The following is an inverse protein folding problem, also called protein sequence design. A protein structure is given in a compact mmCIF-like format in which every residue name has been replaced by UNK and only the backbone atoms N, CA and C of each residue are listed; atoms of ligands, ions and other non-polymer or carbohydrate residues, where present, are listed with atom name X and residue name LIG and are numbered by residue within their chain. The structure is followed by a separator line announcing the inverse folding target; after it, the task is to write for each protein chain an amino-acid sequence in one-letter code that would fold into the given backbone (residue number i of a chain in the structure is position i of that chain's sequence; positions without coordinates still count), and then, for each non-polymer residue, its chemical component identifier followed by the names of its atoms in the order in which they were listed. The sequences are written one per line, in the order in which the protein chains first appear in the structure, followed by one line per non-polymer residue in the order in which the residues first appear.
data_IF_547460870731
#
_entry.id   IF_547460870731
#
_cell.length_a   1.000
_cell.length_b   1.000
_cell.length_c   1.000
_cell.angle_alpha   90.00
_cell.angle_beta   90.00
_cell.angle_gamma   90.00
#
_symmetry.space_group_name_H-M   'P 1'
#
loop_
_entity.id
_entity.type
_entity.pdbx_description
1 polymer ?
#
# COMPACT_ATOMS: atom_id res chain seq x y z
N UNK A 1 42.08 -30.38 -9.76
CA UNK A 1 40.43 -30.62 -9.85
C UNK A 1 39.80 -31.09 -8.67
N UNK A 2 40.11 -31.38 -7.28
CA UNK A 2 39.18 -31.97 -6.30
C UNK A 2 39.07 -30.66 -5.68
N UNK A 3 39.54 -29.40 -5.15
CA UNK A 3 39.40 -28.05 -5.02
C UNK A 3 37.94 -27.39 -5.86
N UNK A 4 37.94 -27.34 -7.03
CA UNK A 4 37.15 -26.72 -7.64
C UNK A 4 35.57 -27.45 -7.63
N UNK A 5 35.62 -28.94 -7.16
CA UNK A 5 34.05 -29.75 -6.88
C UNK A 5 34.04 -29.40 -5.88
N UNK A 6 34.59 -28.98 -4.13
CA UNK A 6 34.44 -29.06 -3.57
C UNK A 6 33.58 -26.88 -2.94
N UNK A 7 34.22 -26.39 -3.93
CA UNK A 7 33.54 -25.06 -4.11
C UNK A 7 32.34 -24.72 -4.89
N UNK A 8 32.28 -25.76 -5.87
CA UNK A 8 30.44 -25.58 -6.48
C UNK A 8 29.76 -26.42 -5.54
N UNK A 9 30.07 -27.32 -4.79
CA UNK A 9 29.11 -28.26 -4.58
C UNK A 9 28.35 -27.16 -2.45
N UNK A 10 29.20 -26.21 -2.40
CA UNK A 10 29.34 -24.99 -1.27
C UNK A 10 28.37 -23.98 -1.63
N UNK A 11 28.58 -23.58 -3.00
CA UNK A 11 27.97 -22.80 -3.74
C UNK A 11 26.18 -23.34 -3.95
N UNK A 12 26.46 -24.65 -4.75
CA UNK A 12 24.70 -25.33 -4.67
C UNK A 12 24.13 -25.18 -3.17
N UNK A 13 24.68 -25.57 -2.06
CA UNK A 13 24.09 -26.17 -0.81
C UNK A 13 23.61 -24.47 0.14
N UNK A 14 24.38 -23.41 -0.59
CA UNK A 14 23.79 -21.89 -0.04
C UNK A 14 22.65 -21.72 -0.98
N UNK A 15 22.26 -22.12 -2.56
CA UNK A 15 21.37 -21.56 -3.22
C UNK A 15 20.10 -22.15 -2.47
N UNK A 16 20.26 -23.52 -2.38
CA UNK A 16 19.37 -25.11 -2.10
C UNK A 16 18.55 -24.49 -0.74
N UNK A 17 19.22 -23.89 0.44
CA UNK A 17 18.65 -23.33 1.93
C UNK A 17 17.94 -22.28 1.22
N UNK A 18 17.92 -21.66 0.56
CA UNK A 18 17.09 -19.93 0.38
C UNK A 18 15.86 -20.27 -0.66
N UNK A 19 15.92 -21.58 -0.87
CA UNK A 19 14.67 -21.87 -2.02
C UNK A 19 13.50 -22.60 -0.75
N UNK A 20 13.73 -23.21 0.29
CA UNK A 20 12.84 -23.97 1.63
C UNK A 20 12.29 -23.10 2.09
N UNK A 21 13.22 -21.64 2.23
CA UNK A 21 12.99 -21.28 3.42
C UNK A 21 10.85 -20.42 3.90
N UNK A 22 10.43 -20.86 4.54
CA UNK A 22 9.16 -20.31 4.64
C UNK A 22 8.81 -18.86 5.69
N UNK A 23 8.45 -17.51 4.56
CA UNK A 23 8.24 -16.47 5.01
C UNK A 23 6.90 -16.18 5.14
N UNK A 24 6.67 -15.51 6.10
CA UNK A 24 5.46 -14.70 6.34
C UNK A 24 5.48 -13.50 6.54
N UNK A 25 4.66 -12.75 5.51
CA UNK A 25 4.85 -10.94 5.54
C UNK A 25 3.62 -10.90 6.05
N UNK A 26 3.64 -9.55 6.92
CA UNK A 26 2.65 -9.12 7.40
C UNK A 26 2.31 -7.21 7.68
N UNK A 27 1.58 -7.03 6.44
CA UNK A 27 1.70 -5.76 6.61
C UNK A 27 1.77 -5.44 4.86
N UNK A 28 0.80 -4.98 3.97
CA UNK A 28 0.80 -4.48 2.45
C UNK A 28 1.88 -3.81 1.99
N UNK A 29 2.70 -2.91 2.69
CA UNK A 29 3.95 -2.39 2.49
C UNK A 29 4.90 -3.94 2.11
N UNK A 30 4.98 -4.26 3.67
CA UNK A 30 6.06 -5.75 3.47
C UNK A 30 6.18 -6.44 2.29
N UNK A 31 5.25 -6.85 2.23
CA UNK A 31 4.69 -8.09 1.39
C UNK A 31 5.03 -7.29 -0.19
N UNK A 32 4.75 -6.37 -0.44
CA UNK A 32 4.31 -5.63 -1.57
C UNK A 32 5.79 -5.71 -2.08
N UNK A 33 6.77 -5.25 -1.11
CA UNK A 33 8.40 -4.76 -1.34
C UNK A 33 9.39 -6.05 -1.33
N UNK A 34 8.37 -7.27 -0.71
CA UNK A 34 9.17 -8.58 -0.89
C UNK A 34 9.15 -9.08 -2.39
N UNK A 35 7.82 -9.16 -3.24
CA UNK A 35 7.65 -9.86 -4.04
C UNK A 35 8.22 -8.46 -5.13
N UNK A 36 7.97 -7.27 -4.88
CA UNK A 36 8.82 -6.27 -5.73
C UNK A 36 10.48 -6.55 -6.54
N UNK A 37 11.11 -7.10 -4.73
CA UNK A 37 12.61 -7.40 -4.83
C UNK A 37 12.74 -9.21 -5.54
N UNK A 38 11.74 -9.24 -6.05
CA UNK A 38 11.68 -10.83 -6.45
C UNK A 38 12.02 -12.14 -5.42
N UNK A 39 11.52 -11.79 -4.51
CA UNK A 39 11.82 -13.08 -3.20
C UNK A 39 10.41 -12.83 -2.48
N UNK A 40 8.98 -13.28 -3.46
CA UNK A 40 8.08 -13.51 -3.29
C UNK A 40 7.81 -15.44 -3.23
N UNK A 41 8.48 -16.13 -3.78
CA UNK A 41 8.26 -17.58 -3.94
C UNK A 41 8.63 -17.89 -2.56
N UNK A 42 9.24 -17.45 -1.97
CA UNK A 42 9.51 -18.17 -0.27
C UNK A 42 8.43 -17.89 0.04
N UNK A 43 7.35 -16.97 0.20
CA UNK A 43 6.29 -16.38 0.97
C UNK A 43 5.06 -17.42 1.16
N UNK A 44 4.59 -18.19 2.44
CA UNK A 44 3.74 -19.00 2.37
C UNK A 44 2.75 -18.28 2.91
N UNK A 45 2.58 -17.35 3.67
CA UNK A 45 1.26 -16.99 3.88
C UNK A 45 1.46 -15.36 4.11
N UNK A 46 -0.17 -14.53 4.28
CA UNK A 46 0.31 -12.89 4.31
C UNK A 46 -0.65 -12.54 5.21
N UNK A 47 -0.96 -10.85 5.31
CA UNK A 47 -1.94 -10.71 6.52
C UNK A 47 -2.97 -10.46 5.41
N UNK A 48 -3.90 -10.06 5.88
CA UNK A 48 -5.54 -9.88 4.52
C UNK A 48 -5.03 -8.08 4.45
N UNK A 49 -4.54 -7.30 4.68
CA UNK A 49 -4.25 -6.10 3.97
C UNK A 49 -3.26 -6.08 2.87
N UNK A 50 -2.28 -7.73 2.89
CA UNK A 50 -1.64 -7.47 1.54
C UNK A 50 -2.01 -8.46 0.79
N UNK A 51 -2.54 -7.42 -0.66
CA UNK A 51 -3.42 -7.30 -1.60
C UNK A 51 -2.60 -7.15 -3.02
N UNK A 52 -1.22 -6.70 -2.81
CA UNK A 52 -0.13 -6.15 -4.31
C UNK A 52 0.91 -7.40 -3.61
N UNK A 53 1.20 -7.67 -5.07
CA UNK A 53 0.85 -7.77 -6.55
C UNK A 53 -0.42 -8.79 -6.11
N UNK A 54 -1.56 -8.89 -7.34
CA UNK A 54 -2.82 -10.06 -7.12
C UNK A 54 -2.53 -11.34 -7.12
N UNK A 55 -1.68 -11.84 -7.48
CA UNK A 55 -1.10 -13.04 -6.90
C UNK A 55 -1.05 -13.87 -5.31
N UNK A 56 -0.47 -12.46 -4.38
CA UNK A 56 -0.73 -12.69 -2.94
C UNK A 56 -1.82 -12.86 -2.57
N UNK A 57 -3.25 -12.75 -3.06
CA UNK A 57 -4.68 -12.88 -2.70
C UNK A 57 -4.92 -14.30 -2.89
N UNK A 58 -3.97 -14.79 -3.57
CA UNK A 58 -4.22 -16.57 -3.17
C UNK A 58 -3.45 -17.57 -2.13
N UNK A 59 -2.66 -16.77 -1.30
CA UNK A 59 -1.84 -17.49 -0.18
C UNK A 59 -3.07 -17.93 0.89
N UNK A 60 -2.77 -18.30 1.84
CA UNK A 60 -3.34 -18.73 3.00
C UNK A 60 -2.99 -16.82 4.08
N UNK A 61 -4.09 -16.65 4.61
CA UNK A 61 -4.38 -15.79 5.63
C UNK A 61 -4.36 -15.55 7.21
N UNK A 62 -3.20 -15.16 7.70
CA UNK A 62 -3.05 -15.34 9.14
C UNK A 62 -3.85 -14.50 9.79
N UNK A 63 -4.63 -13.76 9.21
CA UNK A 63 -5.16 -12.68 9.58
C UNK A 63 -5.16 -10.69 9.77
N UNK A 64 -5.69 -9.72 10.85
CA UNK A 64 -5.34 -8.70 10.21
C UNK A 64 -3.99 -8.13 10.98
N UNK A 65 -3.67 -7.29 10.34
CA UNK A 65 -2.20 -6.77 10.86
C UNK A 65 -1.99 -6.33 12.22
N UNK A 66 -2.85 -5.87 12.81
CA UNK A 66 -3.25 -4.97 14.21
C UNK A 66 -4.06 -6.08 14.81
N UNK A 67 -4.58 -7.24 14.65
CA UNK A 67 -5.58 -7.97 15.36
C UNK A 67 -4.89 -9.59 14.94
N UNK A 68 -3.73 -9.92 14.67
CA UNK A 68 -3.13 -11.05 14.46
C UNK A 68 -3.36 -11.88 15.31
N UNK A 69 -3.37 -13.63 15.47
CA UNK A 69 -2.97 -14.57 16.43
C UNK A 69 -1.93 -15.40 16.41
N UNK A 70 -1.57 -15.24 17.31
CA UNK A 70 -0.13 -16.09 17.43
C UNK A 70 -0.26 -17.70 16.69
N UNK A 71 -1.52 -18.27 17.09
CA UNK A 71 -1.75 -19.57 16.63
C UNK A 71 -1.57 -19.60 15.14
N UNK A 72 -2.51 -18.15 14.61
CA UNK A 72 -2.41 -18.70 13.21
C UNK A 72 -1.36 -18.67 12.49
N UNK A 73 -0.32 -17.69 13.20
CA UNK A 73 0.79 -17.66 12.85
C UNK A 73 1.86 -18.78 12.25
N UNK A 74 1.92 -19.64 13.84
CA UNK A 74 2.71 -20.55 14.33
C UNK A 74 2.00 -22.19 13.51
N UNK A 75 0.89 -21.51 13.03
CA UNK A 75 0.40 -23.71 12.17
C UNK A 75 0.89 -23.35 10.75
N UNK A 76 1.43 -22.20 10.20
CA UNK A 76 2.32 -21.88 9.35
C UNK A 76 3.62 -22.84 9.25
N UNK A 77 4.11 -22.93 10.44
CA UNK A 77 5.36 -23.32 10.42
C UNK A 77 6.75 -22.08 9.82
N UNK A 78 6.56 -20.83 10.53
CA UNK A 78 7.68 -19.83 9.40
C UNK A 78 8.86 -20.60 10.04
N UNK A 79 9.83 -20.09 9.07
CA UNK A 79 10.85 -20.17 9.46
C UNK A 79 11.37 -18.49 9.88
N UNK A 80 10.83 -17.48 9.26
CA UNK A 80 10.94 -15.92 8.95
C UNK A 80 9.44 -15.38 9.18
N UNK A 81 9.38 -14.34 10.36
CA UNK A 81 8.13 -13.23 9.79
C UNK A 81 8.57 -11.82 9.42
N UNK A 82 8.30 -11.04 8.79
CA UNK A 82 8.77 -9.78 7.93
C UNK A 82 7.62 -8.89 8.12
N UNK A 83 7.94 -8.10 9.13
CA UNK A 83 5.88 -7.08 9.75
C UNK A 83 6.98 -5.60 9.84
N UNK A 84 5.73 -4.42 10.32
CA UNK A 84 5.99 -3.33 10.54
C UNK A 84 5.63 -3.39 11.56
N UNK A 85 6.13 -2.06 12.46
CA UNK A 85 5.63 -1.49 13.56
C UNK A 85 4.08 -1.15 13.81
N UNK A 86 3.31 -1.59 13.06
CA UNK A 86 1.61 -1.33 13.04
C UNK A 86 0.79 -3.32 13.47
N UNK A 87 2.35 -3.91 13.38
CA UNK A 87 1.52 -5.31 13.92
C UNK A 87 1.42 -5.41 15.46
N UNK A 88 0.37 -5.76 15.73
CA UNK A 88 -0.21 -6.14 17.02
C UNK A 88 -1.21 -7.15 17.23
N UNK A 89 -2.19 -7.36 18.61
CA UNK A 89 -1.45 -6.59 19.65
C UNK A 89 0.52 -6.83 20.28
N UNK A 90 0.81 -6.30 20.49
CA UNK A 90 2.14 -6.16 21.45
C UNK A 90 2.20 -7.83 22.08
N UNK A 91 1.27 -8.35 22.66
CA UNK A 91 1.32 -9.52 22.95
C UNK A 91 1.42 -10.60 22.38
N UNK A 92 1.16 -10.47 20.95
CA UNK A 92 1.49 -11.62 20.18
C UNK A 92 3.41 -11.62 19.41
N UNK A 93 3.42 -10.19 19.22
CA UNK A 93 5.28 -9.99 18.86
C UNK A 93 5.58 -10.75 19.93
N UNK A 94 5.18 -10.30 21.53
CA UNK A 94 6.46 -11.61 22.33
C UNK A 94 6.02 -12.60 22.49
N UNK A 95 4.88 -13.13 22.18
CA UNK A 95 5.25 -14.72 21.65
C UNK A 95 5.35 -14.88 20.40
N UNK A 96 5.26 -14.56 19.39
CA UNK A 96 6.41 -15.07 18.82
C UNK A 96 7.68 -14.99 18.85
N UNK A 97 8.74 -13.76 19.83
CA UNK A 97 10.13 -14.35 20.20
C UNK A 97 10.11 -14.87 21.41
N UNK A 98 9.47 -15.33 22.27
CA UNK A 98 9.43 -16.10 22.98
C UNK A 98 9.87 -17.43 22.62
N UNK A 99 8.69 -18.05 21.28
CA UNK A 99 9.06 -19.09 20.68
C UNK A 99 9.95 -19.46 19.88
N UNK A 100 10.90 -18.38 19.75
CA UNK A 100 12.32 -18.68 19.03
C UNK A 100 12.35 -18.18 17.10
N UNK A 101 10.80 -17.40 16.83
CA UNK A 101 10.88 -17.16 15.44
C UNK A 101 11.30 -15.61 15.40
N UNK A 102 12.19 -16.34 14.04
CA UNK A 102 13.16 -15.08 13.56
C UNK A 102 11.91 -13.65 13.03
N UNK A 103 11.53 -12.93 13.77
CA UNK A 103 10.82 -11.66 13.66
C UNK A 103 11.62 -10.56 13.35
N UNK A 104 11.66 -9.80 12.40
CA UNK A 104 11.71 -8.97 11.53
C UNK A 104 10.92 -7.96 11.61
N UNK A 105 11.04 -6.32 12.13
CA UNK A 105 10.07 -5.50 12.47
C UNK A 105 10.74 -4.63 11.34
N UNK A 106 9.83 -3.69 10.90
CA UNK A 106 10.63 -2.14 9.72
C UNK A 106 9.75 -1.35 10.70
N UNK A 107 10.02 -0.51 10.47
CA UNK A 107 9.41 1.34 10.43
C UNK A 107 8.08 1.07 9.31
N UNK A 108 7.12 1.17 9.74
CA UNK A 108 5.79 1.24 8.82
C UNK A 108 5.96 2.69 8.16
N UNK A 109 5.94 2.81 6.73
CA UNK A 109 6.24 4.00 6.03
C UNK A 109 4.83 5.34 5.76
N UNK A 110 5.42 6.02 5.94
CA UNK A 110 4.40 7.43 6.08
C UNK A 110 4.15 8.51 5.31
N UNK A 111 5.33 8.24 4.49
CA UNK A 111 5.99 9.07 3.49
C UNK A 111 6.66 8.59 2.30
N UNK A 112 7.06 9.29 1.05
CA UNK A 112 7.80 8.64 -0.20
C UNK A 112 9.27 8.28 0.50
N UNK A 113 10.11 8.84 1.77
CA UNK A 113 11.10 8.34 1.76
C UNK A 113 11.26 7.28 2.66
N UNK A 114 10.52 7.42 3.19
CA UNK A 114 9.85 6.18 4.14
C UNK A 114 9.88 4.67 3.39
N UNK A 115 9.31 5.01 2.59
CA UNK A 115 9.40 4.05 1.32
C UNK A 115 10.54 3.27 0.76
N UNK A 116 11.48 4.62 0.00
CA UNK A 116 12.57 3.58 -0.43
C UNK A 116 13.82 3.43 0.96
N UNK A 117 13.30 4.04 2.21
CA UNK A 117 14.00 3.43 3.24
C UNK A 117 13.22 1.83 4.09
N UNK A 118 12.23 1.58 3.24
CA UNK A 118 12.15 0.06 3.77
C UNK A 118 11.92 -0.81 2.27
N UNK A 119 12.26 -0.42 1.71
CA UNK A 119 12.96 -1.02 -0.08
C UNK A 119 14.65 -1.55 0.76
N UNK A 120 15.08 -0.50 1.21
CA UNK A 120 16.92 -0.48 1.50
C UNK A 120 16.65 -1.34 2.38
N UNK A 121 15.87 -1.23 3.56
CA UNK A 121 15.78 -2.34 4.77
C UNK A 121 15.59 -4.00 4.97
N UNK A 122 14.51 -4.23 3.98
CA UNK A 122 14.10 -5.62 3.58
C UNK A 122 14.96 -5.53 2.42
N UNK A 123 15.57 -5.25 1.40
CA UNK A 123 16.77 -6.01 0.47
C UNK A 123 17.84 -6.05 1.12
N UNK A 124 18.24 -5.22 2.27
CA UNK A 124 19.77 -5.73 3.00
C UNK A 124 19.05 -7.04 3.68
N UNK A 125 18.30 -7.42 4.31
CA UNK A 125 17.44 -8.38 5.27
C UNK A 125 17.63 -9.85 4.54
N UNK A 126 17.32 -9.38 3.47
CA UNK A 126 16.88 -10.54 2.22
C UNK A 126 18.48 -10.79 1.26
N UNK A 127 19.17 -10.46 1.54
CA UNK A 127 20.58 -10.06 1.17
C UNK A 127 20.43 -10.06 -0.31
N UNK A 128 19.85 -9.40 -0.89
CA UNK A 128 19.58 -8.87 -2.29
C UNK A 128 19.40 -7.34 -2.44
N UNK A 129 20.29 -6.64 -1.89
CA UNK A 129 20.63 -5.08 -1.73
C UNK A 129 20.99 -4.65 -2.81
N UNK A 130 21.22 -5.23 -4.06
CA UNK A 130 21.29 -5.07 -5.58
C UNK A 130 19.79 -4.64 -6.71
N UNK A 131 18.41 -5.38 -6.07
CA UNK A 131 17.64 -5.37 -6.19
C UNK A 131 16.92 -4.02 -5.33
N UNK A 132 17.19 -3.76 -4.48
CA UNK A 132 16.79 -2.66 -3.44
C UNK A 132 17.26 -1.18 -4.15
N UNK A 133 18.87 -1.50 -4.80
CA UNK A 133 19.15 -0.09 -5.64
C UNK A 133 18.44 0.01 -7.20
N UNK A 134 17.88 -1.19 -7.72
CA UNK A 134 17.45 -0.84 -8.61
C UNK A 134 16.31 -0.35 -8.68
N UNK A 135 15.20 -1.27 -7.69
CA UNK A 135 13.68 -0.33 -7.17
C UNK A 135 13.68 0.64 -6.82
N UNK A 136 14.78 1.25 -5.98
CA UNK A 136 14.67 2.45 -5.45
C UNK A 136 15.06 3.23 -6.57
N UNK A 137 15.67 3.05 -8.08
CA UNK A 137 16.13 4.17 -8.93
C UNK A 137 15.37 4.33 -9.61
N UNK A 138 13.93 3.30 -10.15
CA UNK A 138 12.97 3.02 -10.70
C UNK A 138 11.76 4.39 -10.31
N UNK A 139 11.90 4.30 -8.78
CA UNK A 139 10.64 4.79 -7.92
C UNK A 139 11.16 6.44 -7.90
N UNK A 140 12.54 6.34 -7.77
CA UNK A 140 13.00 8.07 -8.50
C UNK A 140 12.86 8.77 -9.62
N UNK A 141 12.82 7.87 -10.55
CA UNK A 141 12.41 8.41 -11.53
C UNK A 141 11.10 8.32 -11.71
N UNK A 142 10.32 7.83 -11.08
CA UNK A 142 8.69 8.29 -11.17
C UNK A 142 8.51 9.17 -10.08
N UNK A 143 9.18 9.28 -9.24
CA UNK A 143 9.07 10.73 -8.36
C UNK A 143 9.43 11.70 -9.12
N UNK A 144 10.44 12.20 -9.90
CA UNK A 144 10.88 13.20 -10.69
C UNK A 144 9.88 13.11 -11.50
N UNK A 145 9.14 12.51 -12.23
CA UNK A 145 8.13 12.62 -13.47
C UNK A 145 6.49 13.25 -12.51
N UNK A 146 5.95 12.69 -11.17
CA UNK A 146 5.57 12.99 -10.35
C UNK A 146 5.56 14.19 -10.00
N UNK A 147 6.93 14.82 -9.89
CA UNK A 147 7.09 16.47 -9.63
C UNK A 147 7.13 17.62 -10.75
N UNK A 148 7.36 17.06 -11.76
CA UNK A 148 6.76 17.78 -12.88
C UNK A 148 6.16 17.91 -13.53
N UNK A 149 4.56 17.60 -13.05
CA UNK A 149 3.53 17.06 -13.27
C UNK A 149 2.66 17.36 -12.38
N UNK A 150 2.66 17.68 -11.24
CA UNK A 150 2.34 17.85 -10.01
C UNK A 150 0.80 18.96 -10.19
N UNK A 151 0.00 18.80 -9.72
CA UNK A 151 -1.43 19.56 -9.95
C UNK A 151 -1.15 21.10 -8.96
N UNK A 152 -2.10 22.13 -9.83
CA UNK A 152 -1.69 23.43 -9.14
C UNK A 152 -3.26 23.58 -8.24
N UNK A 153 -3.15 22.56 -7.03
CA UNK A 153 -3.71 22.86 -5.56
C UNK A 153 -5.06 22.79 -5.86
N UNK A 154 -5.80 21.84 -6.99
CA UNK A 154 -7.07 21.47 -6.87
C UNK A 154 -7.56 21.06 -5.97
N UNK A 155 -8.88 21.34 -5.28
CA UNK A 155 -9.69 21.21 -3.96
C UNK A 155 -10.00 19.64 -4.40
N UNK A 156 -9.20 18.45 -3.16
CA UNK A 156 -9.55 16.92 -3.71
C UNK A 156 -10.31 16.61 -2.65
N UNK A 157 -10.91 15.49 -2.61
CA UNK A 157 -11.56 14.85 -1.67
C UNK A 157 -11.28 13.23 -1.60
N UNK A 158 -10.99 12.80 -1.14
CA UNK A 158 -10.71 10.69 -1.12
C UNK A 158 -11.61 10.36 0.03
N UNK A 159 -12.90 9.52 -0.73
CA UNK A 159 -13.83 9.18 -0.11
C UNK A 159 -13.39 7.18 -0.33
N UNK A 160 -13.13 6.91 1.40
CA UNK A 160 -12.94 5.37 1.70
C UNK A 160 -13.90 4.44 1.27
N UNK A 161 -13.83 3.79 -0.40
CA UNK A 161 -15.38 2.48 -0.03
C UNK A 161 -16.31 3.34 0.25
N UNK A 162 -17.08 4.23 -0.47
CA UNK A 162 -18.19 5.07 -0.43
C UNK A 162 -19.69 3.91 -1.01
N UNK A 163 -20.82 4.36 0.16
CA UNK A 163 -21.85 3.64 -0.47
C UNK A 163 -22.86 4.48 -0.47
N UNK A 164 -23.67 4.25 -1.28
CA UNK A 164 -24.56 5.55 -0.93
C UNK A 164 -25.39 5.92 0.35
N UNK A 165 -25.35 7.25 0.32
CA UNK A 165 -25.77 7.63 1.94
C UNK A 165 -24.84 7.42 2.71
N UNK A 166 -23.41 6.87 2.37
CA UNK A 166 -22.19 6.81 3.42
C UNK A 166 -20.70 7.28 2.68
N UNK A 167 -20.73 8.31 3.09
CA UNK A 167 -19.16 8.95 2.62
C UNK A 167 -18.43 9.42 3.43
N UNK A 168 -16.95 8.36 3.65
CA UNK A 168 -16.39 8.59 4.89
C UNK A 168 -14.95 8.75 3.96
N UNK A 169 -15.40 10.16 4.52
CA UNK A 169 -13.78 11.12 3.66
C UNK A 169 -12.79 11.50 4.68
N UNK A 170 -11.55 11.43 3.75
CA UNK A 170 -10.18 11.34 4.50
C UNK A 170 -9.99 12.85 4.81
N UNK A 171 -9.81 12.78 6.29
CA UNK A 171 -8.90 13.93 7.09
C UNK A 171 -7.47 13.95 7.33
N UNK A 172 -7.04 15.02 7.87
CA UNK A 172 -5.71 14.66 8.12
C UNK A 172 -4.80 13.63 8.89
N UNK A 173 -3.66 13.78 8.39
CA UNK A 173 -3.12 12.45 8.66
C UNK A 173 -3.41 10.83 8.80
N UNK A 174 -4.28 11.07 7.04
CA UNK A 174 -4.67 9.62 6.41
C UNK A 174 -3.46 9.42 5.37
N UNK A 175 -3.19 8.69 5.53
CA UNK A 175 -2.58 8.52 3.94
C UNK A 175 -2.84 8.97 2.62
N UNK A 176 -4.09 8.65 2.58
CA UNK A 176 -5.27 9.41 1.23
C UNK A 176 -5.09 11.24 1.63
N UNK A 177 -4.69 11.84 2.46
CA UNK A 177 -4.33 13.27 3.15
C UNK A 177 -3.08 13.08 2.06
N UNK A 178 -2.20 12.47 2.66
CA UNK A 178 -1.02 12.67 2.05
C UNK A 178 -1.01 12.28 0.38
N UNK A 179 -1.90 11.33 -0.21
CA UNK A 179 -1.39 10.87 -1.68
C UNK A 179 -2.24 12.06 -2.40
N UNK A 180 -3.58 13.32 -1.57
CA UNK A 180 -3.77 14.32 -2.10
C UNK A 180 -2.69 15.52 -2.26
N UNK A 181 -1.68 15.50 -1.10
CA UNK A 181 -0.66 16.42 -1.29
C UNK A 181 0.41 16.37 -1.86
N UNK A 182 0.85 14.58 -1.98
CA UNK A 182 1.74 14.18 -2.89
C UNK A 182 1.72 14.83 -4.19
N UNK A 183 0.27 14.80 -4.71
CA UNK A 183 0.15 14.93 -6.26
C UNK A 183 -0.14 16.28 -6.59
N UNK A 184 -0.07 17.06 -5.50
CA UNK A 184 -0.52 18.71 -5.87
C UNK A 184 -1.22 19.21 -5.58
N UNK A 185 -2.34 18.43 -4.76
CA UNK A 185 -3.90 18.49 -4.57
C UNK A 185 -3.88 19.16 -3.01
N UNK A 186 -5.05 19.74 -2.79
CA UNK A 186 -5.27 20.11 -1.68
C UNK A 186 -6.43 19.81 -0.73
N UNK A 187 -6.14 18.76 0.17
CA UNK A 187 -7.50 18.39 0.49
C UNK A 187 -8.41 19.21 1.38
N UNK A 188 -9.74 18.57 0.96
CA UNK A 188 -10.84 19.95 1.50
C UNK A 188 -11.48 19.65 2.99
N UNK A 189 -11.19 18.56 3.33
CA UNK A 189 -11.11 18.40 4.83
C UNK A 189 -10.01 18.04 5.93
N UNK A 190 -8.89 18.54 5.43
CA UNK A 190 -7.45 18.76 6.16
C UNK A 190 -7.55 19.14 7.93
N UNK A 191 -8.26 20.63 7.39
CA UNK A 191 -8.65 21.33 8.88
C UNK A 191 -9.99 20.99 9.40
N UNK A 192 -11.03 20.13 8.75
CA UNK A 192 -11.91 20.22 9.77
C UNK A 192 -11.78 19.12 10.69
N UNK A 193 -11.33 17.74 10.46
CA UNK A 193 -11.05 16.52 11.27
C UNK A 193 -9.85 15.67 10.67
N UNK A 194 -9.38 14.97 12.28
CA UNK A 194 -8.23 13.99 12.02
C UNK A 194 -8.84 12.93 11.27
N UNK A 195 -8.19 11.73 10.55
CA UNK A 195 -8.49 10.04 10.26
C UNK A 195 -9.78 10.16 8.69
N UNK A 196 -10.60 9.03 9.04
CA UNK A 196 -11.37 8.91 8.55
C UNK A 196 -12.42 9.10 8.72
N UNK A 197 -13.45 10.03 8.28
CA UNK A 197 -14.76 10.64 9.14
C UNK A 197 -15.80 10.59 8.09
N UNK A 198 -17.26 10.48 8.52
CA UNK A 198 -17.98 10.50 8.19
C UNK A 198 -18.70 11.80 7.72
N UNK A 199 -19.28 12.16 7.03
CA UNK A 199 -19.44 13.44 6.11
C UNK A 199 -21.06 13.52 5.33
N UNK A 200 -21.54 14.91 5.82
CA UNK A 200 -23.18 14.75 4.86
C UNK A 200 -22.71 15.28 3.40
N UNK A 201 -23.62 15.52 2.66
CA UNK A 201 -23.73 15.36 1.28
C UNK A 201 -23.89 16.89 1.23
N UNK A 202 -24.32 17.57 2.32
CA UNK A 202 -24.40 19.04 2.38
C UNK A 202 -23.22 19.51 2.64
N UNK A 203 -22.08 19.11 2.95
CA UNK A 203 -20.73 19.24 3.37
C UNK A 203 -20.23 18.80 2.16
N UNK A 204 -20.17 17.85 1.16
CA UNK A 204 -19.71 18.27 0.31
C UNK A 204 -20.05 19.10 -1.29
N UNK A 205 -21.50 19.19 -1.13
CA UNK A 205 -21.68 20.76 -1.53
C UNK A 205 -21.31 21.76 -1.53
N UNK A 206 -21.33 21.94 -0.33
CA UNK A 206 -20.66 23.15 0.69
C UNK A 206 -19.16 23.63 0.16
N UNK A 207 -18.25 22.29 0.14
CA UNK A 207 -17.13 22.31 -0.18
C UNK A 207 -16.88 22.38 -1.28
N UNK A 208 -17.45 21.71 -2.35
CA UNK A 208 -17.33 22.18 -3.82
C UNK A 208 -15.96 21.11 -4.48
N UNK A 209 -15.70 20.00 -4.44
CA UNK A 209 -14.61 19.77 -5.05
C UNK A 209 -14.19 19.93 -6.08
N UNK A 210 -12.91 19.97 -6.71
CA UNK A 210 -12.79 19.86 -8.24
C UNK A 210 -12.60 18.55 -8.72
N UNK A 211 -11.95 17.64 -7.66
CA UNK A 211 -11.57 16.11 -8.21
C UNK A 211 -12.24 15.34 -6.61
N UNK A 212 -12.94 14.27 -7.15
CA UNK A 212 -13.68 13.22 -6.37
C UNK A 212 -12.31 11.94 -6.46
N UNK A 213 -11.81 11.94 -5.37
CA UNK A 213 -11.07 10.40 -5.37
C UNK A 213 -12.05 9.41 -4.83
N UNK A 214 -12.28 8.41 -5.65
CA UNK A 214 -13.45 7.01 -4.51
C UNK A 214 -11.87 5.57 -4.16
N UNK A 215 -12.14 5.21 -3.25
CA UNK A 215 -11.27 4.03 -2.66
C UNK A 215 -12.22 3.20 -2.75
N UNK A 216 -11.38 1.71 -4.13
CA UNK A 216 -12.23 0.70 -4.43
C UNK A 216 -11.31 -0.11 -3.57
N UNK A 217 -11.71 -1.60 -2.80
CA UNK A 217 -10.88 -2.61 -2.43
C UNK A 217 -10.76 -3.81 -3.78
N UNK A 218 -11.78 -4.01 -4.67
CA UNK A 218 -11.47 -4.81 -5.52
C UNK A 218 -11.49 -3.88 -6.94
N UNK A 219 -11.19 -4.44 -8.03
CA UNK A 219 -11.23 -3.66 -9.47
C UNK A 219 -12.84 -3.87 -9.82
N UNK A 220 -13.00 -4.94 -9.75
CA UNK A 220 -15.09 -4.89 -10.19
C UNK A 220 -15.57 -3.97 -9.46
N UNK A 221 -15.48 -3.57 -8.38
CA UNK A 221 -16.12 -2.28 -7.72
C UNK A 221 -15.72 -0.59 -7.95
N UNK A 222 -14.68 -0.77 -8.92
CA UNK A 222 -14.30 0.42 -9.18
C UNK A 222 -15.41 1.50 -10.22
N UNK A 223 -16.11 0.78 -10.87
CA UNK A 223 -16.73 1.32 -11.17
C UNK A 223 -18.36 1.91 -10.62
N UNK A 224 -18.60 1.17 -9.77
CA UNK A 224 -19.55 1.58 -9.06
C UNK A 224 -19.51 2.22 -7.79
N UNK A 225 -18.11 2.52 -7.20
CA UNK A 225 -17.67 3.05 -6.31
C UNK A 225 -17.59 5.00 -6.82
N UNK A 226 -17.10 4.69 -8.29
CA UNK A 226 -17.73 6.27 -9.08
C UNK A 226 -19.11 6.42 -9.29
N UNK A 227 -19.56 5.38 -9.80
CA UNK A 227 -21.35 5.67 -10.02
C UNK A 227 -22.04 6.51 -8.94
N UNK A 228 -21.67 5.90 -7.35
CA UNK A 228 -22.07 6.46 -6.08
C UNK A 228 -22.75 8.16 -6.56
N UNK A 229 -21.85 8.32 -7.07
CA UNK A 229 -21.42 10.02 -6.88
C UNK A 229 -22.02 10.53 -8.56
N UNK A 230 -21.32 9.69 -9.45
CA UNK A 230 -21.93 10.59 -11.05
C UNK A 230 -23.48 10.12 -11.00
N UNK A 231 -24.28 9.14 -10.66
CA UNK A 231 -25.61 8.68 -10.99
C UNK A 231 -26.46 9.86 -9.94
N UNK A 232 -25.81 10.43 -9.00
CA UNK A 232 -26.32 10.78 -7.99
C UNK A 232 -27.13 12.30 -8.27
N UNK A 233 -28.46 12.56 -8.55
CA UNK A 233 -29.21 14.07 -8.69
C UNK A 233 -28.47 15.10 -8.05
N UNK A 234 -28.14 14.50 -6.78
CA UNK A 234 -27.77 15.26 -5.30
C UNK A 234 -26.37 16.04 -5.37
N UNK A 235 -25.73 15.51 -6.76
CA UNK A 235 -23.81 15.80 -6.58
C UNK A 235 -23.93 16.84 -7.91
N UNK A 236 -25.08 16.58 -8.77
CA UNK A 236 -24.86 17.51 -10.15
C UNK A 236 -24.65 19.13 -10.22
N UNK A 237 -25.00 19.39 -9.17
CA UNK A 237 -23.90 20.92 -8.84
C UNK A 237 -22.47 20.89 -8.82
N UNK A 238 -21.86 19.78 -8.37
CA UNK A 238 -20.34 19.85 -7.71
C UNK A 238 -19.43 19.71 -8.91
N UNK A 239 -18.30 20.59 -8.52
CA UNK A 239 -17.01 20.52 -10.13
C UNK A 239 -16.94 19.86 -10.05
N UNK A 240 -16.78 18.81 -9.22
CA UNK A 240 -15.87 17.49 -10.01
C UNK A 240 -17.07 16.58 -10.74
N UNK A 241 -18.24 16.62 -10.05
CA UNK A 241 -18.96 15.83 -11.28
C UNK A 241 -19.41 16.66 -12.59
N UNK A 242 -19.66 17.87 -12.50
CA UNK A 242 -19.84 18.95 -13.78
C UNK A 242 -18.54 18.43 -14.80
N UNK A 243 -17.25 18.32 -14.20
CA UNK A 243 -16.09 18.76 -15.05
C UNK A 243 -15.49 16.57 -15.21
N UNK A 244 -16.17 16.08 -15.20
CA UNK A 244 -16.29 14.58 -15.29
C UNK A 244 -14.73 14.10 -14.35
N UNK A 245 -14.44 14.90 -13.18
CA UNK A 245 -13.05 14.63 -12.39
C UNK A 245 -13.34 13.52 -11.42
N UNK A 246 -14.04 12.47 -11.94
CA UNK A 246 -13.84 11.21 -10.79
C UNK A 246 -12.95 10.17 -11.10
N UNK A 247 -12.32 9.80 -10.13
CA UNK A 247 -11.63 8.55 -9.99
C UNK A 247 -11.38 7.63 -9.07
N UNK A 248 -11.87 6.74 -9.49
CA UNK A 248 -10.99 5.50 -8.59
C UNK A 248 -9.89 4.84 -8.16
N UNK A 249 -9.94 4.96 -7.13
CA UNK A 249 -8.44 4.59 -6.58
C UNK A 249 -8.24 3.21 -5.65
N UNK A 250 -7.18 2.49 -6.01
CA UNK A 250 -7.00 1.20 -5.54
C UNK A 250 -6.89 1.19 -3.84
N UNK A 251 -7.58 1.14 -2.87
CA UNK A 251 -7.22 1.39 -1.61
C UNK A 251 -6.02 0.36 -0.97
N UNK A 252 -5.54 -1.01 -1.78
CA UNK A 252 -4.51 -1.37 -1.67
C UNK A 252 -3.28 -0.44 -1.81
N UNK A 253 -3.21 -0.33 -2.76
CA UNK A 253 -2.28 0.63 -3.83
C UNK A 253 -1.78 2.19 -2.53
N UNK A 254 -3.41 2.99 -2.59
CA UNK A 254 -2.66 3.74 -1.61
C UNK A 254 -2.80 4.10 0.03
N UNK A 255 -3.62 2.45 0.52
CA UNK A 255 -3.02 2.83 1.87
C UNK A 255 -2.14 1.97 2.64
N UNK A 256 -1.42 0.91 1.56
CA UNK A 256 -0.03 0.07 2.13
C UNK A 256 0.89 0.42 1.64
N UNK A 257 1.20 2.01 1.63
CA UNK A 257 2.43 2.67 1.31
C UNK A 257 3.98 2.10 1.32
N UNK A 258 2.98 0.82 0.02
CA UNK A 258 4.11 0.12 -0.61
C UNK A 258 5.04 0.74 -2.03
N UNK A 259 6.04 0.26 -2.78
CA UNK A 259 6.77 0.86 -4.33
C UNK A 259 5.11 1.18 -5.15
N UNK A 260 4.66 0.37 -5.29
CA UNK A 260 3.11 0.94 -6.11
C UNK A 260 2.55 2.21 -6.10
N UNK A 261 2.49 2.64 -4.63
CA UNK A 261 2.33 4.23 -4.43
C UNK A 261 2.10 4.92 -5.25
N UNK A 262 3.94 4.99 -5.50
CA UNK A 262 4.47 6.25 -6.54
C UNK A 262 3.91 6.22 -7.97
N UNK A 263 3.90 4.50 -8.72
CA UNK A 263 3.33 4.64 -9.89
C UNK A 263 1.70 4.61 -9.38
N UNK A 264 0.91 4.14 -8.87
CA UNK A 264 -0.64 4.68 -8.87
C UNK A 264 -0.77 6.47 -8.78
N UNK A 265 0.25 6.95 -8.05
CA UNK A 265 0.35 8.83 -7.86
C UNK A 265 0.33 9.22 -9.34
N UNK A 266 1.91 8.68 -10.09
CA UNK A 266 1.73 9.25 -11.47
C UNK A 266 0.83 8.56 -12.48
N UNK A 267 0.05 7.82 -12.59
CA UNK A 267 -0.80 7.49 -13.30
C UNK A 267 -1.86 8.02 -12.78
N UNK A 268 -2.95 8.68 -11.63
CA UNK A 268 -3.92 9.09 -11.06
C UNK A 268 -3.43 10.96 -11.87
N UNK A 269 -2.25 11.16 -11.57
CA UNK A 269 -1.71 12.66 -12.09
C UNK A 269 -2.27 12.89 -14.13
N UNK A 270 -1.54 11.90 -14.44
CA UNK A 270 -1.73 11.93 -15.89
C UNK A 270 -2.79 11.49 -15.99
N UNK A 271 -4.07 10.47 -15.43
CA UNK A 271 -5.49 10.62 -16.14
C UNK A 271 -5.89 11.93 -15.69
N UNK A 272 -5.95 12.91 -14.54
CA UNK A 272 -6.21 14.25 -14.20
C UNK A 272 -6.07 14.78 -15.27
N UNK A 273 -5.05 15.26 -15.83
CA UNK A 273 -4.30 16.33 -16.31
C UNK A 273 -4.61 15.98 -17.49
N UNK A 274 -5.08 14.73 -18.54
CA UNK A 274 -5.47 14.20 -19.82
C UNK A 274 -7.18 14.19 -20.13
N UNK A 275 -7.96 15.16 -18.84
CA UNK A 275 -9.29 15.60 -19.24
C UNK A 275 -9.03 16.91 -18.89
N UNK A 276 -9.13 17.79 -20.31
CA UNK A 276 -8.80 19.02 -20.56
C UNK A 276 -10.44 19.26 -21.40
#
# INVERSE_FOLDING_TARGET
MKHLFVSILIFCSLLANNLNERVITIGGCVTETVFALEMGQNVVAVDISSSIPNKVTQLPQVGYIRGISTEGILSMNPDKILTTTEMGPPKVVQQLKDAGINLKIFNAPKNYDDILSLIDDVATFLDVSKKGEQLKSELIELNNQINELKLDKPKIVFFMSPALGSYNAAGSGTRADYLINYIGGENIFTNDFKRYTKVSKEDIIKYNPDIILTGYVRELNKKEVVDIFKNSDEFQSVAAIKNNQLYGVSVGEVLNFGPSFVNTSLNLIKKINTVE
#
